data_IF_806463181349
#
_entry.id   IF_806463181349
#
_cell.length_a   1.000
_cell.length_b   1.000
_cell.length_c   1.000
_cell.angle_alpha   90.00
_cell.angle_beta   90.00
_cell.angle_gamma   90.00
#
_symmetry.space_group_name_H-M   'P 1'
#
loop_
_entity.id
_entity.type
_entity.pdbx_description
1 polymer ?
#
# COMPACT_ATOMS: atom_id res chain seq x y z
N UNK A 1 -4.30 -20.00 13.21
CA UNK A 1 -2.97 -18.30 13.45
C UNK A 1 -3.00 -18.02 11.87
N UNK A 2 -3.72 -16.69 11.19
CA UNK A 2 -3.26 -15.75 10.33
C UNK A 2 -2.32 -16.34 9.70
N UNK A 3 -2.18 -16.57 7.77
CA UNK A 3 -1.16 -16.63 6.90
C UNK A 3 -1.33 -15.71 6.08
N UNK A 4 -0.35 -14.79 6.07
CA UNK A 4 -0.27 -13.80 4.72
C UNK A 4 0.68 -14.10 3.71
N UNK A 5 0.29 -14.21 2.64
CA UNK A 5 1.37 -14.61 1.10
C UNK A 5 1.52 -13.30 0.75
N UNK A 6 2.27 -12.68 1.04
CA UNK A 6 3.37 -11.64 0.83
C UNK A 6 4.44 -12.02 -0.36
N UNK A 7 4.76 -10.23 -0.69
CA UNK A 7 6.40 -10.16 -1.21
C UNK A 7 6.73 -9.32 -0.75
N UNK A 8 7.62 -9.19 0.15
CA UNK A 8 8.37 -8.39 0.87
C UNK A 8 8.75 -6.76 0.64
N UNK A 9 9.31 -6.20 -0.78
CA UNK A 9 9.09 -5.24 -1.08
C UNK A 9 7.80 -4.38 -1.68
N UNK A 10 6.57 -5.38 -1.67
CA UNK A 10 5.83 -4.83 -1.96
C UNK A 10 5.05 -3.71 -0.90
N UNK A 11 4.49 -2.61 -1.08
CA UNK A 11 3.52 -1.90 -0.34
C UNK A 11 2.18 -2.35 -0.19
N UNK A 12 1.54 -3.12 -1.14
CA UNK A 12 0.57 -3.60 -0.94
C UNK A 12 0.23 -4.57 0.13
N UNK A 13 1.44 -5.27 0.50
CA UNK A 13 2.12 -6.37 1.82
C UNK A 13 2.39 -5.16 2.94
N UNK A 14 2.69 -4.47 2.48
CA UNK A 14 3.00 -3.22 3.62
C UNK A 14 2.19 -3.29 4.22
N UNK A 15 1.21 -2.62 3.73
CA UNK A 15 -0.22 -1.94 4.39
C UNK A 15 -0.92 -3.15 5.62
N UNK A 16 -0.77 -4.12 5.18
CA UNK A 16 -1.51 -5.61 5.74
C UNK A 16 -0.69 -5.63 6.72
N UNK A 17 0.83 -5.78 6.67
CA UNK A 17 1.68 -5.86 7.44
C UNK A 17 1.84 -4.71 8.96
N UNK A 18 1.56 -3.36 8.73
CA UNK A 18 1.60 -2.47 9.42
C UNK A 18 -0.04 -2.68 10.09
N UNK A 19 -1.02 -3.37 10.34
CA UNK A 19 -2.09 -3.11 10.51
C UNK A 19 -2.20 -4.29 11.85
N UNK A 20 -1.57 -5.83 10.98
CA UNK A 20 -1.22 -6.18 11.71
C UNK A 20 -0.21 -6.26 13.24
N UNK A 21 0.25 -5.34 12.89
CA UNK A 21 1.20 -5.20 13.95
C UNK A 21 0.94 -4.30 14.61
N UNK A 22 0.21 -3.04 14.38
CA UNK A 22 -0.78 -2.49 15.47
C UNK A 22 -1.81 -2.85 16.03
N UNK A 23 -2.41 -4.17 15.72
CA UNK A 23 -3.60 -4.56 16.03
C UNK A 23 -2.48 -5.86 16.70
N UNK A 24 -1.36 -5.73 17.26
CA UNK A 24 -0.73 -7.24 18.03
C UNK A 24 -1.09 -8.61 17.44
N UNK A 25 -1.38 -8.83 16.29
CA UNK A 25 -1.64 -9.75 15.72
C UNK A 25 -0.94 -10.65 15.31
N UNK A 26 -0.62 -11.95 15.97
CA UNK A 26 0.25 -12.75 15.09
C UNK A 26 0.01 -13.03 13.53
N UNK A 27 1.12 -13.78 12.48
CA UNK A 27 0.65 -14.24 11.26
C UNK A 27 2.22 -15.08 11.46
N UNK A 28 1.20 -15.80 10.04
CA UNK A 28 2.83 -16.92 9.81
C UNK A 28 2.92 -15.96 8.29
N UNK A 29 3.77 -15.42 7.84
CA UNK A 29 4.24 -14.87 6.51
C UNK A 29 4.76 -16.10 5.52
N UNK A 30 4.72 -15.78 4.81
CA UNK A 30 4.74 -16.43 3.85
C UNK A 30 5.48 -15.89 2.13
N UNK A 31 6.52 -15.77 1.71
CA UNK A 31 7.26 -14.93 0.69
C UNK A 31 6.89 -16.00 -0.84
N UNK A 32 6.08 -14.90 -1.52
CA UNK A 32 5.48 -15.32 -2.73
C UNK A 32 6.92 -14.55 -3.68
N UNK A 33 7.15 -15.49 -4.67
CA UNK A 33 8.53 -14.77 -5.53
C UNK A 33 7.86 -14.08 -6.71
N UNK A 34 7.03 -12.95 -6.39
CA UNK A 34 6.37 -13.12 -8.17
C UNK A 34 7.17 -12.72 -9.20
N UNK A 35 8.77 -12.36 -9.16
CA UNK A 35 9.38 -12.43 -10.55
C UNK A 35 10.03 -13.76 -10.73
N UNK A 36 9.87 -14.75 -9.78
CA UNK A 36 9.84 -16.19 -10.32
C UNK A 36 8.96 -16.98 -11.07
N UNK A 37 8.21 -16.16 -10.77
CA UNK A 37 6.37 -16.65 -11.39
C UNK A 37 5.59 -17.62 -10.41
N UNK A 38 6.01 -17.48 -8.82
CA UNK A 38 5.16 -18.25 -8.07
C UNK A 38 3.79 -17.55 -7.73
N UNK A 39 3.60 -16.40 -8.31
CA UNK A 39 2.18 -15.73 -8.18
C UNK A 39 1.52 -16.32 -9.43
N UNK A 40 1.93 -17.28 -10.54
CA UNK A 40 1.32 -17.82 -11.33
C UNK A 40 1.16 -19.50 -11.08
N UNK A 41 1.68 -20.01 -9.97
CA UNK A 41 1.88 -21.12 -9.38
C UNK A 41 0.22 -21.31 -9.17
N UNK A 42 -0.32 -23.27 -9.74
CA UNK A 42 -1.71 -23.58 -9.35
C UNK A 42 -2.39 -22.78 -7.94
N UNK A 43 -1.42 -23.23 -7.04
CA UNK A 43 -1.84 -23.03 -5.62
C UNK A 43 -2.30 -21.79 -5.32
N UNK A 44 -1.29 -21.03 -5.33
CA UNK A 44 -1.25 -19.71 -5.65
C UNK A 44 -2.92 -18.88 -5.82
N UNK A 45 -2.63 -19.33 -7.42
CA UNK A 45 -3.74 -19.30 -8.56
C UNK A 45 -5.40 -19.72 -7.30
N UNK A 46 -5.22 -20.61 -6.79
CA UNK A 46 -6.37 -20.87 -6.23
C UNK A 46 -6.94 -20.41 -5.14
N UNK A 47 -5.96 -19.26 -4.98
CA UNK A 47 -6.11 -18.82 -3.69
C UNK A 47 -6.56 -17.19 -3.81
N UNK A 48 -5.55 -16.67 -5.16
CA UNK A 48 -6.16 -15.73 -5.74
C UNK A 48 -5.91 -15.28 -7.59
N UNK A 49 -6.71 -15.97 -8.10
CA UNK A 49 -6.82 -15.14 -9.71
C UNK A 49 -6.24 -14.76 -10.28
N UNK A 50 -5.44 -13.42 -9.80
CA UNK A 50 -4.94 -12.29 -10.61
C UNK A 50 -3.33 -12.72 -10.46
N UNK A 51 -3.14 -13.41 -9.31
CA UNK A 51 -1.72 -13.87 -9.16
C UNK A 51 -0.72 -13.19 -8.30
N UNK A 52 -1.83 -12.15 -7.80
CA UNK A 52 -1.07 -10.94 -7.06
C UNK A 52 -1.08 -11.31 -5.81
N UNK A 53 -0.04 -10.34 -4.99
CA UNK A 53 -0.38 -10.20 -3.54
C UNK A 53 -0.45 -8.82 -2.98
N UNK A 54 -1.10 -9.00 -1.56
CA UNK A 54 -1.34 -9.84 -0.11
C UNK A 54 -2.14 -10.70 -0.84
N UNK A 55 -2.33 -11.92 0.14
CA UNK A 55 -3.60 -12.45 0.16
C UNK A 55 -3.47 -13.07 1.79
N UNK A 56 -4.38 -13.08 2.49
CA UNK A 56 -4.45 -13.15 3.79
C UNK A 56 -5.62 -14.83 4.26
N UNK A 57 -5.37 -15.25 4.04
CA UNK A 57 -5.62 -16.71 4.46
C UNK A 57 -5.87 -16.69 6.30
N UNK A 58 -7.09 -17.44 6.29
CA UNK A 58 -8.12 -17.08 7.69
C UNK A 58 -7.91 -18.71 8.41
N UNK A 59 -7.83 -18.61 9.66
CA UNK A 59 -7.69 -20.04 10.42
C UNK A 59 -8.91 -21.03 10.05
N UNK A 60 -9.85 -20.67 9.26
CA UNK A 60 -10.13 -21.38 9.06
C UNK A 60 -10.48 -22.12 7.87
N UNK A 61 -9.35 -21.56 7.16
CA UNK A 61 -9.06 -21.53 5.53
C UNK A 61 -9.57 -20.91 4.61
N UNK A 62 -10.58 -19.69 4.63
CA UNK A 62 -11.05 -18.93 3.74
C UNK A 62 -9.70 -18.21 3.54
N UNK A 63 -9.98 -17.51 2.36
CA UNK A 63 -8.83 -16.67 1.75
C UNK A 63 -9.11 -15.61 1.25
N UNK A 64 -8.59 -14.40 1.30
CA UNK A 64 -8.95 -12.89 1.46
C UNK A 64 -7.71 -12.16 0.54
N UNK A 65 -8.11 -12.27 -0.86
CA UNK A 65 -7.19 -11.12 -1.79
C UNK A 65 -7.75 -9.45 -1.56
N UNK A 66 -6.76 -8.75 -2.06
CA UNK A 66 -6.94 -7.30 -2.81
C UNK A 66 -6.42 -7.01 -0.74
N UNK A 67 -5.42 -5.82 -0.92
CA UNK A 67 -4.97 -5.16 0.62
C UNK A 67 -5.50 -4.35 1.18
N UNK A 68 -6.83 -3.77 0.61
CA UNK A 68 -7.55 -2.58 1.07
C UNK A 68 -8.68 -3.54 1.75
N UNK A 69 -9.40 -4.65 0.95
CA UNK A 69 -9.99 -5.68 2.02
C UNK A 69 -9.56 -6.29 2.70
N UNK A 70 -8.41 -6.53 2.96
CA UNK A 70 -7.66 -7.32 3.76
C UNK A 70 -8.19 -6.11 5.29
N UNK A 71 -7.61 -5.24 4.49
CA UNK A 71 -7.32 -3.70 5.96
C UNK A 71 -8.38 -3.97 6.48
N UNK A 72 -9.79 -3.35 5.83
CA UNK A 72 -11.59 -3.39 6.56
C UNK A 72 -11.62 -4.62 7.06
N UNK A 73 -11.36 -5.91 6.57
CA UNK A 73 -11.68 -7.07 7.14
C UNK A 73 -11.03 -7.50 8.69
N UNK A 74 -9.53 -7.17 8.58
CA UNK A 74 -8.70 -7.11 9.99
C UNK A 74 -9.38 -5.87 10.93
N UNK A 75 -9.56 -4.68 10.25
CA UNK A 75 -10.17 -3.57 10.88
C UNK A 75 -11.19 -3.53 12.21
N UNK A 76 -12.13 -4.15 11.45
CA UNK A 76 -13.69 -4.17 12.00
C UNK A 76 -13.54 -4.57 13.38
N UNK A 77 -14.62 -3.95 14.16
CA UNK A 77 -14.71 -3.64 15.66
C UNK A 77 -13.53 -3.22 15.89
N UNK A 78 -11.93 -2.51 15.49
CA UNK A 78 -11.61 -1.30 15.97
C UNK A 78 -11.13 -0.41 15.77
N UNK A 79 -10.40 0.48 16.55
CA UNK A 79 -10.51 1.96 16.49
C UNK A 79 -10.22 2.65 15.10
N UNK A 80 -9.41 1.66 14.05
CA UNK A 80 -8.73 1.39 12.91
C UNK A 80 -10.33 1.92 11.73
N UNK A 81 -11.28 0.93 12.12
CA UNK A 81 -12.53 1.23 11.30
C UNK A 81 -14.06 1.72 11.67
N UNK A 82 -14.33 2.96 11.37
CA UNK A 82 -15.10 3.87 12.18
C UNK A 82 -16.75 2.85 12.45
N UNK A 83 -17.70 2.72 13.29
CA UNK A 83 -18.72 2.07 13.06
C UNK A 83 -19.81 2.94 12.11
N UNK A 84 -20.01 4.08 12.39
CA UNK A 84 -20.73 4.98 11.77
C UNK A 84 -20.45 5.31 10.33
N UNK A 85 -21.41 4.71 9.70
CA UNK A 85 -21.51 4.90 8.05
C UNK A 85 -21.16 5.64 7.30
N UNK A 86 -21.34 7.60 7.91
CA UNK A 86 -20.96 8.15 7.08
C UNK A 86 -19.39 8.11 6.86
N UNK A 87 -18.70 7.71 8.04
CA UNK A 87 -17.42 7.90 8.36
C UNK A 87 -16.68 6.97 7.88
N UNK A 88 -17.33 5.46 7.94
CA UNK A 88 -16.87 4.20 7.42
C UNK A 88 -17.00 4.22 5.28
N UNK A 89 -17.34 5.21 4.81
CA UNK A 89 -17.73 5.48 3.73
C UNK A 89 -16.80 6.42 3.37
N UNK A 90 -16.27 7.38 4.37
CA UNK A 90 -15.01 7.98 3.82
C UNK A 90 -13.63 7.29 4.11
N UNK A 91 -13.15 6.50 5.02
CA UNK A 91 -12.83 6.37 5.07
C UNK A 91 -12.41 5.02 3.74
N UNK A 92 -13.27 4.37 2.98
CA UNK A 92 -13.51 3.82 2.06
C UNK A 92 -13.53 4.48 0.63
N UNK A 93 -13.84 5.95 0.66
CA UNK A 93 -13.27 6.55 -0.40
C UNK A 93 -12.02 7.16 -0.70
N UNK A 94 -11.03 6.79 0.57
CA UNK A 94 -9.84 7.42 0.37
C UNK A 94 -8.76 5.84 0.18
N UNK A 95 -9.68 4.92 0.33
CA UNK A 95 -8.84 3.55 -0.23
C UNK A 95 -9.28 3.46 -1.57
N UNK A 96 -10.13 4.13 -2.02
CA UNK A 96 -10.54 3.93 -3.78
C UNK A 96 -9.78 4.86 -4.13
N UNK A 97 -9.53 6.28 -3.55
CA UNK A 97 -8.38 7.30 -4.38
C UNK A 97 -6.89 6.60 -4.01
N UNK A 98 -6.90 5.95 -3.09
CA UNK A 98 -5.33 5.00 -3.46
C UNK A 98 -5.40 4.22 -4.61
N UNK A 99 -6.04 3.32 -4.98
CA UNK A 99 -6.20 2.42 -5.70
C UNK A 99 -5.93 3.27 -7.15
N UNK A 100 -7.43 4.19 -7.59
CA UNK A 100 -7.14 4.77 -8.77
C UNK A 100 -6.14 5.66 -9.00
N UNK A 101 -5.87 6.53 -8.21
CA UNK A 101 -4.70 7.66 -8.45
C UNK A 101 -3.24 7.72 -7.60
N UNK A 102 -2.87 6.79 -6.61
CA UNK A 102 -2.21 6.89 -6.13
C UNK A 102 -1.01 5.48 -7.15
N UNK A 103 -1.72 3.84 -6.69
CA UNK A 103 -1.63 3.36 -7.59
C UNK A 103 -1.48 3.62 -9.16
N UNK A 104 -1.99 3.92 -9.79
CA UNK A 104 -1.57 4.15 -10.95
C UNK A 104 -0.96 5.05 -11.79
N UNK A 105 -0.31 5.95 -10.47
CA UNK A 105 0.89 7.14 -10.62
C UNK A 105 2.06 6.84 -9.96
N UNK A 106 1.95 6.88 -8.39
CA UNK A 106 2.90 6.92 -7.98
C UNK A 106 3.80 5.70 -7.41
N UNK A 107 2.98 4.29 -7.44
CA UNK A 107 3.05 3.26 -7.04
C UNK A 107 4.04 2.72 -8.57
N UNK A 108 3.03 3.01 -9.20
CA UNK A 108 3.58 2.70 -11.35
C UNK A 108 5.52 3.53 -11.12
N UNK A 109 5.26 4.49 -11.08
CA UNK A 109 6.41 5.41 -11.14
C UNK A 109 7.46 5.07 -10.14
N UNK A 110 7.17 4.84 -8.68
CA UNK A 110 8.31 4.01 -7.88
C UNK A 110 8.94 2.59 -8.72
N UNK A 111 7.83 1.57 -9.15
CA UNK A 111 7.87 0.46 -9.12
C UNK A 111 8.78 0.14 -10.49
N UNK A 112 8.65 1.23 -11.82
CA UNK A 112 9.56 1.36 -12.91
C UNK A 112 11.22 2.03 -12.04
N UNK A 113 10.96 3.15 -11.16
CA UNK A 113 12.55 3.67 -11.08
C UNK A 113 13.52 2.56 -10.15
N UNK A 114 12.68 2.02 -8.87
CA UNK A 114 13.51 1.07 -7.74
C UNK A 114 13.66 -0.27 -8.58
N UNK A 115 12.97 -0.57 -9.85
CA UNK A 115 13.37 -2.00 -10.37
C UNK A 115 14.10 -1.51 -11.71
N UNK A 116 14.98 -0.66 -12.05
CA UNK A 116 15.62 -0.43 -13.03
C UNK A 116 14.70 -0.38 -14.33
N UNK A 117 13.48 -0.14 -14.49
CA UNK A 117 12.37 -0.43 -15.52
C UNK A 117 12.13 1.02 -16.61
N UNK A 118 12.06 1.85 -15.74
CA UNK A 118 12.17 3.48 -16.30
C UNK A 118 12.38 3.52 -17.98
N UNK A 119 13.88 3.16 -18.06
CA UNK A 119 14.52 3.12 -19.17
C UNK A 119 14.10 2.52 -20.11
N UNK A 120 12.51 1.59 -20.17
CA UNK A 120 12.37 0.63 -20.95
C UNK A 120 11.00 0.87 -21.27
N UNK A 121 10.51 2.47 -20.63
CA UNK A 121 8.98 3.33 -20.63
C UNK A 121 9.57 3.95 -21.50
N UNK A 122 8.09 4.65 -22.54
CA UNK A 122 8.06 5.93 -23.36
C UNK A 122 8.25 7.12 -22.60
N UNK A 123 8.74 8.28 -23.16
CA UNK A 123 9.05 9.02 -22.28
C UNK A 123 7.37 10.15 -22.17
N UNK A 124 6.42 9.59 -22.94
CA UNK A 124 4.74 10.20 -22.35
C UNK A 124 4.43 8.94 -21.39
N UNK A 125 4.59 7.99 -21.25
CA UNK A 125 4.40 7.04 -20.28
C UNK A 125 5.17 7.73 -18.79
N UNK A 126 6.30 7.82 -19.20
CA UNK A 126 6.82 8.26 -17.76
C UNK A 126 6.23 9.93 -17.72
N UNK A 127 5.91 10.83 -18.31
CA UNK A 127 5.01 11.89 -18.37
C UNK A 127 3.92 11.90 -17.82
N UNK A 128 2.94 11.13 -18.14
CA UNK A 128 2.02 10.65 -17.65
C UNK A 128 2.07 10.35 -16.46
N UNK A 129 2.85 9.21 -16.22
CA UNK A 129 2.70 8.65 -14.23
C UNK A 129 2.68 10.00 -13.67
N UNK A 130 4.20 10.48 -14.03
CA UNK A 130 4.78 11.62 -12.95
C UNK A 130 3.44 12.58 -13.04
N UNK A 131 3.14 13.10 -13.79
CA UNK A 131 1.45 14.31 -13.58
C UNK A 131 0.51 13.98 -13.06
N UNK A 132 0.14 12.71 -13.05
CA UNK A 132 -0.92 12.66 -12.00
C UNK A 132 -0.20 12.13 -10.83
N UNK A 133 1.00 11.59 -10.87
CA UNK A 133 1.39 11.63 -9.21
C UNK A 133 1.18 12.83 -8.51
N UNK A 134 2.13 13.86 -9.23
CA UNK A 134 2.30 15.28 -8.64
C UNK A 134 0.68 15.47 -8.35
N UNK A 135 -0.20 15.56 -9.40
CA UNK A 135 -1.58 16.15 -9.45
C UNK A 135 -2.02 15.53 -7.81
N UNK A 136 -1.99 14.30 -7.59
CA UNK A 136 -2.63 13.84 -6.79
C UNK A 136 -1.58 13.91 -5.36
N UNK A 137 -0.14 13.86 -4.96
CA UNK A 137 0.10 14.68 -3.74
C UNK A 137 -0.06 15.92 -3.84
N UNK A 138 -0.60 16.86 -4.32
CA UNK A 138 -1.08 18.34 -4.29
C UNK A 138 -2.46 18.38 -4.03
N UNK A 139 -3.32 17.76 -4.24
CA UNK A 139 -4.60 17.26 -3.79
C UNK A 139 -4.34 16.65 -2.10
N UNK A 140 -4.12 15.76 -1.89
CA UNK A 140 -3.60 15.27 -0.66
C UNK A 140 -3.22 16.49 0.13
N UNK A 141 -1.80 17.09 0.09
CA UNK A 141 -1.39 18.47 0.90
C UNK A 141 -2.72 19.42 0.87
N UNK A 142 -3.20 19.97 -0.60
CA UNK A 142 -4.15 20.75 0.29
C UNK A 142 -5.31 20.34 1.38
N UNK A 143 -5.46 19.02 0.86
CA UNK A 143 -6.50 18.23 1.74
C UNK A 143 -5.81 18.18 3.62
N UNK A 144 -4.52 17.89 3.74
CA UNK A 144 -4.02 17.94 4.55
C UNK A 144 -3.24 18.55 5.33
N UNK A 145 -3.73 20.07 4.84
CA UNK A 145 -2.95 21.29 5.34
C UNK A 145 -3.53 21.57 6.72
N UNK A 146 -4.71 21.36 7.28
CA UNK A 146 -5.26 21.58 8.62
C UNK A 146 -6.15 20.56 8.76
N UNK A 147 -5.84 19.20 8.56
CA UNK A 147 -6.40 17.85 9.09
C UNK A 147 -5.14 17.05 9.60
N UNK A 148 -4.94 16.51 10.48
CA UNK A 148 -4.19 15.65 11.07
C UNK A 148 -3.95 14.50 10.49
N UNK A 149 -5.69 13.60 9.95
CA UNK A 149 -5.78 12.29 9.49
C UNK A 149 -6.72 12.61 8.17
N UNK A 150 -7.04 11.60 7.46
CA UNK A 150 -7.87 11.94 6.07
C UNK A 150 -9.40 11.61 6.51
N UNK A 151 -9.47 10.81 7.62
CA UNK A 151 -10.51 11.29 7.80
C UNK A 151 -10.68 12.04 9.12
N UNK A 152 -11.87 12.67 9.36
CA UNK A 152 -12.22 13.29 10.61
C UNK A 152 -12.26 12.37 11.99
N UNK A 153 -11.67 12.10 13.01
CA UNK A 153 -12.32 11.42 14.21
C UNK A 153 -10.89 10.20 14.35
N UNK A 154 -9.84 10.71 13.63
CA UNK A 154 -8.22 10.22 13.47
C UNK A 154 -7.82 9.23 12.66
N UNK A 155 -7.06 8.18 13.14
CA UNK A 155 -6.32 7.49 12.73
C UNK A 155 -6.81 6.13 11.99
N UNK A 156 -6.60 5.90 10.56
CA UNK A 156 -7.77 4.92 10.35
C UNK A 156 -7.26 4.34 8.81
N UNK A 157 -7.75 3.14 8.88
CA UNK A 157 -7.12 2.26 7.39
C UNK A 157 -7.01 3.22 6.06
N UNK A 158 -7.42 4.14 6.28
CA UNK A 158 -7.93 4.81 5.26
C UNK A 158 -6.18 5.49 4.93
N UNK A 159 -5.74 5.74 5.68
CA UNK A 159 -4.47 6.41 6.42
C UNK A 159 -3.26 5.60 5.54
N UNK A 160 -3.21 4.13 6.63
CA UNK A 160 -2.56 2.85 6.24
C UNK A 160 -2.28 2.90 4.86
N UNK A 161 -3.32 3.01 4.25
CA UNK A 161 -3.51 2.37 2.51
C UNK A 161 -2.58 3.61 1.50
N UNK A 162 -2.86 4.71 1.78
CA UNK A 162 -2.50 5.99 1.24
C UNK A 162 -1.16 5.92 1.77
N UNK A 163 -0.55 5.89 3.01
CA UNK A 163 0.45 6.11 3.27
C UNK A 163 1.65 5.27 2.71
N UNK A 164 1.53 3.89 2.46
CA UNK A 164 2.69 2.29 2.53
C UNK A 164 2.97 3.18 1.31
N UNK A 165 2.26 3.82 0.03
CA UNK A 165 2.90 4.21 -0.96
C UNK A 165 3.33 5.95 -1.44
N UNK A 166 2.48 6.63 -0.69
CA UNK A 166 3.13 8.46 -0.54
C UNK A 166 4.46 8.52 0.67
N UNK A 167 4.42 7.92 1.35
CA UNK A 167 6.02 7.78 2.21
C UNK A 167 7.04 7.95 1.49
N UNK A 168 6.73 6.82 0.11
CA UNK A 168 7.75 6.60 -0.63
C UNK A 168 7.93 7.03 -1.71
N UNK A 169 7.12 8.61 -1.76
CA UNK A 169 7.09 9.53 -3.50
C UNK A 169 8.88 10.03 -3.08
N UNK A 170 9.43 10.22 -2.50
CA UNK A 170 10.75 10.09 -2.75
C UNK A 170 11.52 9.63 -3.81
N UNK A 171 11.78 7.72 -3.56
CA UNK A 171 11.90 6.90 -4.57
C UNK A 171 11.30 6.83 -5.94
N UNK A 172 10.05 7.59 -5.93
CA UNK A 172 9.93 8.41 -7.19
C UNK A 172 10.23 9.59 -7.92
N UNK A 173 11.28 9.84 -7.16
CA UNK A 173 11.52 11.20 -7.96
C UNK A 173 11.00 12.39 -7.28
N UNK A 174 9.98 12.24 -6.33
CA UNK A 174 9.20 13.74 -5.85
C UNK A 174 9.48 13.88 -4.18
N UNK A 175 9.96 14.04 -3.92
CA UNK A 175 10.34 14.66 -2.34
C UNK A 175 8.88 15.27 -1.70
N UNK A 176 9.24 14.54 -0.45
CA UNK A 176 7.66 15.06 0.11
C UNK A 176 8.11 16.46 0.85
N UNK A 177 9.16 17.18 0.93
CA UNK A 177 9.41 18.17 1.11
C UNK A 177 8.70 19.48 0.60
N UNK A 178 8.43 19.38 -1.05
CA UNK A 178 7.36 20.21 -1.99
C UNK A 178 6.16 20.06 -1.69
N UNK A 179 5.40 19.12 -0.63
CA UNK A 179 4.36 18.94 -0.03
C UNK A 179 4.10 18.93 1.75
N UNK A 180 3.90 20.35 2.23
CA UNK A 180 4.51 20.18 3.50
C UNK A 180 3.11 19.47 4.25
N UNK A 181 2.22 19.47 3.76
CA UNK A 181 0.62 19.33 4.80
C UNK A 181 1.17 17.55 4.51
N UNK A 182 1.39 16.69 3.44
CA UNK A 182 1.38 15.60 3.36
C UNK A 182 2.72 14.91 4.59
N UNK A 183 4.08 15.68 3.96
CA UNK A 183 5.37 15.63 4.99
C UNK A 183 4.23 15.68 6.60
N UNK A 184 4.27 16.21 7.40
CA UNK A 184 3.73 16.53 8.57
C UNK A 184 2.93 15.27 8.95
N UNK A 185 1.86 14.69 8.10
CA UNK A 185 0.77 13.57 7.99
C UNK A 185 1.72 11.97 8.18
N UNK A 186 2.56 12.48 7.48
CA UNK A 186 3.60 10.77 7.03
C UNK A 186 4.76 10.64 8.49
N UNK A 187 4.73 12.14 9.42
CA UNK A 187 5.50 11.84 10.98
C UNK A 187 4.46 11.37 11.35
N UNK A 188 2.95 12.09 11.54
CA UNK A 188 2.06 11.93 12.69
C UNK A 188 1.52 10.23 12.72
N UNK A 189 1.41 9.87 10.88
CA UNK A 189 1.66 8.20 10.67
C UNK A 189 2.41 7.42 11.74
N UNK A 190 3.91 8.01 11.10
CA UNK A 190 4.97 7.27 11.82
C UNK A 190 5.01 7.07 13.61
N UNK A 191 4.18 8.02 14.21
CA UNK A 191 3.98 8.23 15.57
C UNK A 191 3.08 7.71 15.91
N UNK A 192 2.96 7.01 15.27
CA UNK A 192 1.00 5.81 15.57
C UNK A 192 2.09 4.72 16.18
N UNK A 193 1.28 4.54 18.04
CA UNK A 193 1.60 3.10 18.59
C UNK A 193 1.76 1.94 17.40
N UNK A 194 2.84 1.19 18.31
CA UNK A 194 3.17 -0.23 17.10
C UNK A 194 3.02 0.07 15.80
N UNK A 195 3.86 1.21 15.51
CA UNK A 195 3.99 1.59 14.13
C UNK A 195 5.83 0.48 13.00
N UNK A 196 4.93 -0.08 12.24
CA UNK A 196 5.92 -0.91 11.82
C UNK A 196 6.67 0.14 10.39
N UNK A 197 8.16 0.27 10.86
CA UNK A 197 9.01 1.02 10.18
C UNK A 197 9.97 0.13 9.56
N UNK A 198 9.29 -1.31 9.16
CA UNK A 198 10.10 -2.34 8.21
C UNK A 198 10.00 -2.22 7.18
N UNK A 199 10.35 -1.50 5.98
CA UNK A 199 10.35 -1.73 4.42
C UNK A 199 11.61 -2.28 4.23
N UNK A 200 11.21 -3.20 3.27
CA UNK A 200 12.00 -4.02 2.31
C UNK A 200 12.65 -3.16 0.83
N UNK A 201 13.68 -2.93 0.69
CA UNK A 201 13.53 -2.66 -0.97
C UNK A 201 13.61 -4.14 -1.82
N UNK A 202 12.87 -3.70 -3.35
CA UNK A 202 13.33 -4.33 -3.62
C UNK A 202 14.82 -5.51 -4.43
N UNK A 203 15.66 -4.38 -4.01
CA UNK A 203 16.94 -5.05 -4.03
C UNK A 203 17.24 -6.81 -3.20
N UNK A 204 16.97 -6.60 -2.55
CA UNK A 204 16.61 -7.71 -1.77
C UNK A 204 16.27 -9.04 -2.84
N UNK A 205 15.28 -9.08 -3.87
CA UNK A 205 15.06 -10.01 -4.64
C UNK A 205 15.96 -9.20 -6.17
N UNK A 206 17.21 -10.42 -6.54
CA UNK A 206 18.02 -10.24 -7.89
C UNK A 206 17.13 -10.36 -9.10
N UNK A 207 15.94 -11.02 -8.49
CA UNK A 207 14.84 -10.83 -10.10
C UNK A 207 14.15 -9.81 -10.58
N UNK A 208 14.22 -8.45 -9.18
CA UNK A 208 13.30 -7.88 -9.49
C UNK A 208 13.51 -6.59 -10.64
N UNK A 209 14.44 -6.71 -11.77
CA UNK A 209 14.62 -6.12 -12.67
C UNK A 209 13.87 -6.75 -13.74
N UNK A 210 13.15 -8.02 -13.58
CA UNK A 210 12.68 -8.73 -14.76
C UNK A 210 11.16 -8.18 -14.99
N UNK A 211 10.69 -7.77 -15.93
CA UNK A 211 9.16 -8.03 -16.01
C UNK A 211 8.31 -8.61 -15.78
N UNK A 212 7.04 -7.99 -14.73
CA UNK A 212 6.09 -9.37 -14.34
C UNK A 212 5.37 -9.58 -16.10
N UNK A 213 4.71 -11.24 -16.20
CA UNK A 213 3.64 -11.14 -17.16
C UNK A 213 2.43 -11.46 -16.47
#
# INVERSE_FOLDING_TARGET
MLTLYDYLPSQNGYKVRLLLNQLDRPYRSVVVSIFEGAGQAPEHLAKNPTGAVPVLELEDGRVLPESNAILSYLAEGTPYLPGDAWARAQVHRWMYFEEDYIQNGLASLRYWTMTGKLARRSAEQITAKRSLSEKTLRLLDGWLFDRDFLVEGGYTIADMSVFAYVSRAGEAGLPLSAYPGVDRWVARVRAQPRFLDTVYPYSIDPHSSIELH
#
